data_IF_389349864721
#
_entry.id   IF_389349864721
#
_cell.length_a   1.000
_cell.length_b   1.000
_cell.length_c   1.000
_cell.angle_alpha   90.00
_cell.angle_beta   90.00
_cell.angle_gamma   90.00
#
_symmetry.space_group_name_H-M   'P 1'
#
loop_
_entity.id
_entity.type
_entity.pdbx_description
1 polymer ?
#
# COMPACT_ATOMS: atom_id res chain seq x y z
N UNK A 1 4.95 -17.08 2.06
CA UNK A 1 5.09 -16.55 1.06
C UNK A 1 3.94 -15.74 0.53
N UNK A 2 4.47 -14.27 0.36
CA UNK A 2 3.40 -13.75 -0.24
C UNK A 2 2.90 -13.59 -1.75
N UNK A 3 1.63 -13.83 -1.87
CA UNK A 3 1.46 -13.60 -3.93
C UNK A 3 2.00 -12.73 -4.70
N UNK A 4 1.56 -11.65 -3.90
CA UNK A 4 1.56 -10.17 -4.65
C UNK A 4 3.01 -9.97 -4.36
N UNK A 5 4.00 -10.23 -4.80
CA UNK A 5 5.39 -9.80 -3.87
C UNK A 5 6.16 -9.67 -5.70
N UNK A 6 7.02 -9.24 -5.80
CA UNK A 6 8.27 -8.66 -7.05
C UNK A 6 7.50 -8.79 -7.69
N UNK A 7 7.64 -9.20 -8.96
CA UNK A 7 7.07 -9.54 -10.29
C UNK A 7 5.96 -9.90 -10.65
N UNK A 8 5.04 -10.41 -8.90
CA UNK A 8 3.85 -10.26 -8.86
C UNK A 8 2.56 -9.49 -8.48
N UNK A 9 3.19 -8.22 -8.20
CA UNK A 9 3.32 -7.06 -7.27
C UNK A 9 2.02 -6.59 -8.16
N UNK A 10 0.68 -6.11 -7.29
CA UNK A 10 0.07 -5.59 -7.62
C UNK A 10 -0.47 -3.67 -7.51
N UNK A 11 -0.91 -3.15 -8.62
CA UNK A 11 -0.61 -1.78 -8.96
C UNK A 11 -1.58 -1.43 -7.77
N UNK A 12 -1.61 0.13 -7.09
CA UNK A 12 -2.65 0.76 -6.44
C UNK A 12 -4.12 0.90 -6.95
N UNK A 13 -4.10 0.83 -8.36
CA UNK A 13 -5.73 0.44 -9.07
C UNK A 13 -5.77 2.00 -9.36
N UNK A 14 -4.95 3.33 -8.80
CA UNK A 14 -5.61 4.73 -8.96
C UNK A 14 -6.13 4.94 -10.16
N UNK A 15 -5.21 4.58 -11.02
CA UNK A 15 -5.82 4.93 -12.49
C UNK A 15 -6.74 4.19 -13.50
N UNK A 16 -6.98 3.45 -12.84
CA UNK A 16 -8.21 1.96 -13.27
C UNK A 16 -9.63 2.45 -13.44
N UNK A 17 -9.88 3.79 -12.17
CA UNK A 17 -11.36 4.29 -13.04
C UNK A 17 -11.34 5.36 -14.35
N UNK A 18 -9.80 5.96 -14.20
CA UNK A 18 -10.13 7.11 -15.76
C UNK A 18 -9.67 6.00 -16.65
N UNK A 19 -9.49 4.53 -16.91
CA UNK A 19 -9.26 3.96 -17.90
C UNK A 19 -10.71 2.94 -18.17
N UNK A 20 -11.80 3.37 -18.06
CA UNK A 20 -12.80 2.76 -17.49
C UNK A 20 -12.74 1.09 -16.95
N UNK A 21 -12.19 0.84 -16.34
CA UNK A 21 -11.61 -0.45 -15.01
C UNK A 21 -12.23 -0.20 -13.60
N UNK A 22 -13.48 0.96 -13.75
CA UNK A 22 -13.73 1.07 -12.69
C UNK A 22 -14.22 -0.38 -11.15
N UNK A 23 -14.96 -1.12 -11.19
CA UNK A 23 -14.97 -2.48 -11.19
C UNK A 23 -13.88 -2.94 -10.95
N UNK A 24 -12.44 -3.39 -11.49
CA UNK A 24 -11.26 -3.58 -10.66
C UNK A 24 -10.42 -2.49 -9.70
N UNK A 25 -10.73 -1.78 -9.71
CA UNK A 25 -10.11 -0.59 -8.31
C UNK A 25 -10.20 -1.47 -7.08
N UNK A 26 -11.22 -1.75 -6.67
CA UNK A 26 -11.62 -2.28 -5.18
C UNK A 26 -11.10 -3.90 -5.12
N UNK A 27 -11.69 -4.79 -6.17
CA UNK A 27 -10.96 -6.12 -6.18
C UNK A 27 -9.24 -6.31 -5.66
N UNK A 28 -8.60 -5.18 -6.83
CA UNK A 28 -7.19 -4.95 -6.95
C UNK A 28 -6.88 -4.86 -4.98
N UNK A 29 -7.18 -3.77 -5.10
CA UNK A 29 -6.27 -2.84 -4.13
C UNK A 29 -7.06 -4.27 -2.76
N UNK A 30 -8.07 -4.71 -2.31
CA UNK A 30 -8.33 -5.47 -1.11
C UNK A 30 -7.53 -6.74 -1.34
N UNK A 31 -6.99 -7.14 -2.33
CA UNK A 31 -6.22 -8.46 -3.01
C UNK A 31 -4.81 -8.33 -1.97
N UNK A 32 -4.50 -6.94 -2.29
CA UNK A 32 -2.92 -6.32 -2.10
C UNK A 32 -3.18 -6.35 -0.22
N UNK A 33 -4.21 -5.84 -0.23
CA UNK A 33 -4.15 -5.92 1.54
C UNK A 33 -4.74 -7.02 2.10
N UNK A 34 -5.27 -7.42 1.65
CA UNK A 34 -5.19 -8.89 1.93
C UNK A 34 -4.30 -10.07 2.24
N UNK A 35 -3.51 -10.10 1.56
CA UNK A 35 -2.21 -10.36 1.28
C UNK A 35 -0.84 -10.04 2.05
N UNK A 36 -0.84 -8.64 2.43
CA UNK A 36 -0.03 -8.08 3.47
C UNK A 36 -0.54 -8.80 4.92
N UNK A 37 -2.17 -8.38 5.01
CA UNK A 37 -2.14 -9.19 6.33
C UNK A 37 -2.13 -10.81 6.75
N UNK A 38 -2.41 -11.26 5.50
CA UNK A 38 -2.32 -12.77 5.97
C UNK A 38 -0.87 -13.65 5.87
N UNK A 39 -0.10 -12.68 6.16
CA UNK A 39 1.23 -12.97 6.05
C UNK A 39 2.42 -11.90 6.96
N UNK A 40 1.56 -11.11 7.55
CA UNK A 40 1.51 -10.50 9.11
C UNK A 40 2.43 -9.38 8.79
N UNK A 41 1.97 -8.53 7.94
CA UNK A 41 2.81 -6.80 7.55
C UNK A 41 2.21 -6.34 9.02
N UNK A 42 3.17 -5.36 9.52
CA UNK A 42 2.46 -4.33 10.45
C UNK A 42 2.48 -3.21 10.20
N UNK A 43 3.43 -2.82 8.18
CA UNK A 43 3.58 -1.79 8.34
C UNK A 43 3.27 -1.60 6.20
N UNK A 44 2.96 -0.73 5.87
CA UNK A 44 2.94 -0.62 4.13
C UNK A 44 3.72 0.48 3.57
N UNK A 45 4.74 0.35 2.82
CA UNK A 45 5.46 1.17 2.71
C UNK A 45 5.55 1.62 0.93
N UNK A 46 5.23 3.02 0.87
CA UNK A 46 5.39 3.50 -0.48
C UNK A 46 6.31 4.24 -1.20
N UNK A 47 6.78 3.65 -2.39
CA UNK A 47 7.60 5.06 -3.35
C UNK A 47 6.97 6.09 -3.91
N UNK A 48 5.76 5.77 -4.03
CA UNK A 48 4.76 7.02 -4.56
C UNK A 48 3.81 7.69 -4.25
N UNK A 49 3.81 8.94 -4.04
CA UNK A 49 2.67 9.64 -3.31
C UNK A 49 1.63 8.99 -3.38
N UNK A 50 0.89 9.21 -4.62
CA UNK A 50 -0.26 8.47 -5.08
C UNK A 50 -0.37 7.32 -4.37
N UNK A 51 0.00 5.92 -4.87
CA UNK A 51 0.07 4.92 -3.78
C UNK A 51 -0.21 4.89 -2.93
N UNK A 52 0.39 6.10 -1.90
CA UNK A 52 -0.35 6.06 -0.44
C UNK A 52 -1.02 6.79 -0.44
N UNK A 53 -1.54 7.70 -1.12
CA UNK A 53 -2.55 8.85 -0.76
C UNK A 53 -3.74 7.56 -1.66
N UNK A 54 -4.01 6.59 -2.35
CA UNK A 54 -4.75 5.55 -2.51
C UNK A 54 -4.93 4.67 -1.51
N UNK A 55 -3.85 4.07 -0.89
CA UNK A 55 -4.59 3.00 -0.17
C UNK A 55 -4.27 3.45 1.76
N UNK A 56 -3.56 3.96 1.57
CA UNK A 56 -3.13 4.44 3.33
C UNK A 56 -4.46 4.35 4.26
N UNK A 57 -5.23 5.11 3.93
CA UNK A 57 -7.00 4.52 4.65
C UNK A 57 -7.30 3.02 4.42
N UNK A 58 -7.00 2.49 3.56
CA UNK A 58 -7.53 0.98 3.55
C UNK A 58 -6.38 0.65 4.53
N UNK A 59 -4.84 0.45 4.31
CA UNK A 59 -4.36 -0.25 5.17
C UNK A 59 -4.15 0.19 6.80
N UNK A 60 -4.47 1.35 7.09
CA UNK A 60 -4.45 1.59 8.42
C UNK A 60 -5.96 0.92 9.13
N UNK A 61 -6.95 0.90 8.09
CA UNK A 61 -8.22 0.51 8.67
C UNK A 61 -8.15 -1.02 9.02
N UNK A 62 -7.02 -2.11 8.35
CA UNK A 62 -6.72 -3.20 8.91
C UNK A 62 -5.33 -3.27 9.70
N UNK A 63 -5.11 -2.15 10.30
CA UNK A 63 -4.04 -2.19 11.70
C UNK A 63 -2.41 -2.11 10.86
N UNK A 64 -2.04 -1.46 9.75
CA UNK A 64 -0.77 -1.36 8.86
C UNK A 64 -0.79 -0.13 9.68
N UNK A 65 0.91 0.41 9.67
CA UNK A 65 1.02 1.78 9.29
C UNK A 65 1.56 1.88 7.73
N UNK A 66 1.00 3.04 7.16
CA UNK A 66 1.05 3.35 5.87
C UNK A 66 2.42 4.45 5.89
N UNK A 67 3.32 3.95 5.14
CA UNK A 67 4.70 4.90 5.48
C UNK A 67 5.09 5.34 3.70
N UNK A 68 5.52 6.78 3.61
CA UNK A 68 6.49 6.90 2.18
C UNK A 68 8.07 6.38 2.59
N UNK A 69 8.63 5.92 1.35
CA UNK A 69 10.28 4.95 1.87
C UNK A 69 10.80 6.14 2.42
N UNK A 70 10.53 7.75 2.18
CA UNK A 70 11.10 9.06 2.92
C UNK A 70 10.52 9.04 4.30
N UNK A 71 9.72 8.52 4.90
CA UNK A 71 9.27 8.49 6.35
C UNK A 71 10.48 7.51 7.13
N UNK A 72 10.87 5.95 6.02
CA UNK A 72 11.65 5.28 6.90
C UNK A 72 13.51 6.06 7.07
N UNK A 73 13.66 6.85 6.09
CA UNK A 73 14.93 7.62 5.88
C UNK A 73 15.38 8.77 7.23
N UNK A 74 14.00 9.22 7.52
CA UNK A 74 13.83 9.98 8.21
C UNK A 74 13.90 9.85 9.72
N UNK A 75 12.77 8.29 9.97
CA UNK A 75 12.75 7.54 11.28
C UNK A 75 14.56 6.70 11.74
N UNK A 76 15.13 6.52 10.77
CA UNK A 76 16.49 6.09 10.80
C UNK A 76 17.56 7.36 11.75
N UNK A 77 17.26 8.36 10.71
CA UNK A 77 18.08 9.57 11.63
C UNK A 77 17.26 10.05 12.79
N UNK A 78 16.79 9.70 13.41
CA UNK A 78 16.05 9.84 15.17
C UNK A 78 14.69 10.53 14.41
N UNK A 79 14.05 11.59 13.53
CA UNK A 79 13.21 11.99 13.28
C UNK A 79 11.69 11.85 13.67
N UNK A 80 11.12 12.18 14.17
CA UNK A 80 9.82 12.23 14.62
C UNK A 80 9.01 12.20 12.99
N UNK A 81 8.05 11.10 12.26
CA UNK A 81 6.80 11.46 11.73
C UNK A 81 5.39 11.44 12.38
N UNK A 82 4.64 12.41 11.81
CA UNK A 82 3.61 12.84 12.33
C UNK A 82 2.37 11.85 11.24
#
# INVERSE_FOLDING_TARGET
KRIYDRENALCCAAPFASLGKSDLVRPTQNKNVKDMIDNGAEACVFVCSMCKQTMASKVERKGLKPYLLSDLARMALGEKIN
#
